data_IF_858120907874
#
_entry.id   IF_858120907874
#
_cell.length_a   1.000
_cell.length_b   1.000
_cell.length_c   1.000
_cell.angle_alpha   90.00
_cell.angle_beta   90.00
_cell.angle_gamma   90.00
#
_symmetry.space_group_name_H-M   'P 1'
#
loop_
_entity.id
_entity.type
_entity.pdbx_description
1 polymer ?
#
# COMPACT_ATOMS: atom_id res chain seq x y z
N UNK A 1 43.16 -33.94 4.88
CA UNK A 1 42.65 -33.06 5.07
C UNK A 1 42.54 -31.53 4.83
N UNK A 2 42.67 -31.26 3.47
CA UNK A 2 42.65 -29.87 2.32
C UNK A 2 40.89 -29.81 2.24
N UNK A 3 40.43 -30.54 1.50
CA UNK A 3 39.08 -30.20 1.42
C UNK A 3 38.02 -29.67 2.07
N UNK A 4 38.00 -30.08 3.44
CA UNK A 4 37.36 -29.41 4.94
C UNK A 4 37.80 -27.89 5.04
N UNK A 5 39.10 -27.62 5.03
CA UNK A 5 40.01 -26.12 5.20
C UNK A 5 38.90 -25.45 3.73
N UNK A 6 39.33 -25.98 2.37
CA UNK A 6 38.77 -25.37 1.63
C UNK A 6 37.41 -25.15 1.34
N UNK A 7 36.40 -25.99 2.51
CA UNK A 7 34.70 -25.70 2.57
C UNK A 7 34.84 -24.47 3.32
N UNK A 8 35.56 -24.68 4.98
CA UNK A 8 35.79 -23.64 5.61
C UNK A 8 35.97 -22.49 5.00
N UNK A 9 37.02 -22.28 4.19
CA UNK A 9 37.28 -21.28 3.60
C UNK A 9 36.19 -20.34 2.69
N UNK A 10 35.24 -21.18 1.88
CA UNK A 10 34.25 -20.22 1.33
C UNK A 10 33.26 -20.00 2.06
N UNK A 11 33.08 -20.73 2.83
CA UNK A 11 32.22 -20.68 4.00
C UNK A 11 32.31 -19.54 4.42
N UNK A 12 33.63 -18.92 5.18
CA UNK A 12 34.15 -17.93 5.73
C UNK A 12 33.63 -16.57 4.67
N UNK A 13 34.17 -16.86 3.70
CA UNK A 13 34.23 -16.04 2.27
C UNK A 13 32.17 -15.61 1.94
N UNK A 14 31.57 -15.93 2.25
CA UNK A 14 30.39 -16.08 1.80
C UNK A 14 29.88 -15.27 3.04
N UNK A 15 30.11 -15.64 4.47
CA UNK A 15 29.59 -14.87 5.49
C UNK A 15 29.76 -13.50 5.59
N UNK A 16 31.58 -13.00 4.94
CA UNK A 16 31.99 -12.02 5.08
C UNK A 16 30.93 -11.40 3.93
N UNK A 17 30.59 -11.70 2.69
CA UNK A 17 29.74 -11.14 1.98
C UNK A 17 28.14 -10.52 2.12
N UNK A 18 27.66 -11.63 3.43
CA UNK A 18 26.68 -11.71 3.69
C UNK A 18 26.82 -10.35 4.82
N UNK A 19 27.95 -10.33 5.48
CA UNK A 19 27.57 -9.21 6.51
C UNK A 19 27.83 -8.08 5.81
N UNK A 20 28.72 -7.83 4.91
CA UNK A 20 29.02 -5.96 4.06
C UNK A 20 28.09 -5.95 3.24
N UNK A 21 27.02 -7.16 2.53
CA UNK A 21 25.44 -6.97 2.16
C UNK A 21 24.72 -6.20 2.96
N UNK A 22 24.72 -6.71 4.41
CA UNK A 22 23.54 -6.32 4.93
C UNK A 22 23.95 -4.68 5.81
N UNK A 23 25.58 -4.49 5.63
CA UNK A 23 25.47 -2.85 6.34
C UNK A 23 25.29 -1.49 5.70
N UNK A 24 25.43 -2.10 3.97
CA UNK A 24 25.22 -1.44 2.98
C UNK A 24 23.74 -1.02 2.87
N UNK A 25 22.79 -1.98 3.22
CA UNK A 25 21.32 -2.19 3.07
C UNK A 25 21.08 -1.27 4.23
N UNK A 26 21.55 -1.00 5.12
CA UNK A 26 20.96 -0.42 6.55
C UNK A 26 21.26 0.87 6.29
N UNK A 27 22.03 1.26 5.56
CA UNK A 27 22.16 2.46 5.13
C UNK A 27 21.80 3.39 4.09
N UNK A 28 20.88 2.97 3.48
CA UNK A 28 20.00 3.65 3.05
C UNK A 28 18.59 3.92 3.86
N UNK A 29 18.78 4.92 4.16
CA UNK A 29 17.64 5.81 5.19
C UNK A 29 16.91 5.85 3.60
N UNK A 30 15.94 5.43 3.68
CA UNK A 30 14.80 5.15 2.82
C UNK A 30 14.38 6.85 3.07
N UNK A 31 14.78 7.94 2.01
CA UNK A 31 14.44 9.47 1.83
C UNK A 31 12.82 9.56 2.21
N UNK A 32 12.05 9.44 2.87
CA UNK A 32 10.69 10.17 2.86
C UNK A 32 10.39 11.24 1.70
N UNK A 33 9.63 10.70 1.38
CA UNK A 33 9.54 12.32 -0.06
C UNK A 33 8.30 12.73 0.97
N UNK A 34 8.79 13.91 1.23
CA UNK A 34 7.43 14.64 2.11
C UNK A 34 6.68 14.88 0.99
N UNK A 35 5.14 14.07 1.00
CA UNK A 35 3.97 14.31 0.66
C UNK A 35 3.06 14.76 1.62
N UNK A 36 3.25 16.61 0.80
CA UNK A 36 2.72 17.15 1.72
C UNK A 36 0.74 16.84 1.98
N UNK A 37 0.97 15.91 3.07
CA UNK A 37 -0.60 16.02 3.89
C UNK A 37 -0.13 15.84 5.27
N UNK A 38 0.59 16.48 5.76
CA UNK A 38 1.03 16.77 7.23
C UNK A 38 -0.23 18.11 8.20
N UNK A 39 -0.97 16.80 8.20
CA UNK A 39 -2.62 18.13 8.97
C UNK A 39 -3.22 17.20 9.97
N UNK A 40 -2.91 16.97 11.07
CA UNK A 40 -3.93 16.49 11.96
C UNK A 40 -4.69 15.17 11.79
N UNK A 41 -4.01 14.18 12.43
CA UNK A 41 -5.07 13.31 13.32
C UNK A 41 -4.47 12.28 14.18
N UNK A 42 -3.74 12.70 15.58
CA UNK A 42 -3.55 11.73 16.25
C UNK A 42 -4.67 10.83 16.31
N UNK A 43 -4.58 9.49 15.80
CA UNK A 43 -5.88 8.32 16.13
C UNK A 43 -4.90 7.41 16.12
N UNK A 44 -4.86 6.32 16.78
CA UNK A 44 -4.32 5.17 16.62
C UNK A 44 -4.08 4.51 15.03
N UNK A 45 -2.48 4.16 14.85
CA UNK A 45 -2.21 3.73 13.69
C UNK A 45 -2.61 2.64 13.27
N UNK A 46 -4.17 2.39 12.55
CA UNK A 46 -4.44 1.34 12.44
C UNK A 46 -3.57 0.53 11.33
N UNK A 47 -3.48 0.04 10.37
CA UNK A 47 -2.69 -0.14 9.62
C UNK A 47 -3.52 -0.71 8.44
N UNK A 48 -3.57 0.70 7.08
CA UNK A 48 -4.03 0.60 6.14
C UNK A 48 -3.42 0.50 4.82
N UNK A 49 -4.19 0.21 3.90
CA UNK A 49 -3.63 -0.61 2.79
C UNK A 49 -4.15 0.89 1.53
N UNK A 50 -3.96 1.91 0.86
CA UNK A 50 -4.56 2.37 0.27
C UNK A 50 -4.34 2.46 -1.34
N UNK A 51 -5.17 2.15 -2.22
CA UNK A 51 -5.49 2.02 -3.38
C UNK A 51 -6.03 3.42 -4.03
N UNK A 52 -5.78 3.76 -5.59
CA UNK A 52 -6.41 4.65 -6.06
C UNK A 52 -6.69 3.55 -7.40
N UNK A 53 -8.38 4.94 -7.76
CA UNK A 53 -9.36 4.09 -8.50
C UNK A 53 -9.50 5.36 -8.90
N UNK A 54 -10.38 5.25 -10.54
CA UNK A 54 -10.99 5.70 -11.00
C UNK A 54 -12.55 5.18 -11.43
N UNK A 55 -13.32 5.96 -11.04
CA UNK A 55 -14.41 5.68 -11.29
C UNK A 55 -15.12 5.50 -12.82
N UNK A 56 -15.68 4.10 -13.44
CA UNK A 56 -16.12 4.24 -14.22
C UNK A 56 -17.57 4.36 -14.72
N UNK A 57 -17.85 3.45 -13.36
CA UNK A 57 -19.70 3.23 -13.65
C UNK A 57 -20.20 3.42 -11.79
N UNK A 58 -21.35 3.73 -12.11
CA UNK A 58 -22.18 3.91 -10.83
C UNK A 58 -23.39 3.42 -11.01
N UNK A 59 -24.00 2.57 -10.43
CA UNK A 59 -25.39 1.56 -10.51
C UNK A 59 -26.25 2.07 -9.12
N UNK A 60 -26.91 3.05 -8.78
CA UNK A 60 -27.54 3.23 -7.45
C UNK A 60 -26.26 3.51 -6.43
N UNK A 61 -26.17 2.69 -5.43
CA UNK A 61 -25.81 2.56 -4.40
C UNK A 61 -23.79 2.14 -4.82
N UNK A 62 -23.98 1.19 -6.06
CA UNK A 62 -22.87 0.52 -6.51
C UNK A 62 -21.98 1.71 -7.62
N UNK A 63 -20.84 1.58 -6.62
CA UNK A 63 -19.38 2.12 -7.76
C UNK A 63 -18.78 1.28 -8.40
N UNK A 64 -18.51 1.60 -9.62
CA UNK A 64 -17.33 0.52 -10.28
C UNK A 64 -16.35 1.50 -10.56
N UNK A 65 -15.16 1.00 -10.27
CA UNK A 65 -13.90 1.97 -10.64
C UNK A 65 -12.77 0.37 -10.88
N UNK A 66 -11.51 1.19 -12.24
CA UNK A 66 -10.54 0.65 -11.83
C UNK A 66 -9.68 1.49 -11.55
N UNK A 67 -7.87 1.32 -11.59
CA UNK A 67 -6.70 1.37 -11.22
C UNK A 67 -5.75 1.85 -12.63
N UNK A 68 -5.31 2.09 -12.34
CA UNK A 68 -4.08 2.58 -13.85
C UNK A 68 -3.71 0.73 -14.19
N UNK A 69 -3.47 -0.14 -13.56
CA UNK A 69 -2.76 -1.22 -14.11
C UNK A 69 -4.19 -2.22 -14.49
N UNK A 70 -5.50 -1.51 -14.51
CA UNK A 70 -6.74 -2.36 -14.97
C UNK A 70 -7.55 -3.29 -13.43
N UNK A 71 -6.63 -3.38 -12.03
CA UNK A 71 -7.50 -3.60 -11.47
C UNK A 71 -8.68 -3.41 -11.32
N UNK A 72 -9.98 -3.68 -11.04
CA UNK A 72 -11.25 -2.93 -10.67
C UNK A 72 -11.37 -3.31 -9.17
N UNK A 73 -12.69 -2.75 -8.78
CA UNK A 73 -12.77 -2.27 -7.62
C UNK A 73 -14.06 -2.49 -7.53
N UNK A 74 -15.08 -2.97 -6.91
CA UNK A 74 -16.73 -2.55 -7.18
C UNK A 74 -17.28 -2.52 -5.21
N UNK A 75 -17.55 -1.76 -4.86
CA UNK A 75 -18.38 -1.31 -3.69
C UNK A 75 -19.70 -0.46 -3.68
N UNK A 76 -20.44 -1.23 -2.21
CA UNK A 76 -21.68 -0.50 -2.24
C UNK A 76 -21.67 0.90 -0.97
N UNK A 77 -21.48 2.25 -1.46
CA UNK A 77 -21.68 3.60 -0.89
C UNK A 77 -22.36 3.38 0.66
N UNK A 78 -23.84 2.76 0.04
CA UNK A 78 -24.62 2.33 1.96
C UNK A 78 -23.65 1.95 2.73
N UNK A 79 -22.76 0.76 2.39
CA UNK A 79 -22.26 0.04 3.73
C UNK A 79 -20.72 1.11 4.01
N UNK A 80 -20.38 1.84 3.67
CA UNK A 80 -19.43 2.96 3.98
C UNK A 80 -20.44 3.89 4.99
N UNK A 81 -19.71 4.27 6.00
CA UNK A 81 -20.21 5.18 7.11
C UNK A 81 -19.81 6.82 6.54
N UNK A 82 -19.90 6.93 5.15
CA UNK A 82 -19.48 8.20 4.74
C UNK A 82 -20.37 8.89 3.92
N UNK A 83 -20.94 9.99 3.33
CA UNK A 83 -21.82 10.31 2.22
C UNK A 83 -20.32 10.44 1.05
N UNK A 84 -21.22 9.85 -0.06
CA UNK A 84 -20.48 10.03 -1.12
C UNK A 84 -21.29 10.59 -2.56
N UNK A 85 -22.04 11.23 -2.36
CA UNK A 85 -22.73 12.56 -2.91
C UNK A 85 -22.07 13.13 -4.23
N UNK A 86 -20.62 13.60 -3.68
CA UNK A 86 -19.88 14.09 -4.41
C UNK A 86 -18.58 13.54 -5.35
N UNK A 87 -19.03 12.23 -5.26
CA UNK A 87 -18.21 11.15 -6.24
C UNK A 87 -19.00 10.99 -7.13
N UNK A 88 -18.22 10.85 -8.63
CA UNK A 88 -19.15 11.21 -9.51
C UNK A 88 -18.46 10.18 -10.57
N UNK A 89 -18.75 9.75 -11.72
CA UNK A 89 -17.74 9.05 -12.88
C UNK A 89 -17.71 9.72 -13.35
N UNK A 90 -15.75 9.16 -13.50
CA UNK A 90 -14.92 9.77 -14.25
C UNK A 90 -13.69 10.56 -12.96
N UNK A 91 -13.83 10.38 -11.51
CA UNK A 91 -13.43 11.24 -10.43
C UNK A 91 -12.33 10.17 -9.70
N UNK A 92 -11.10 10.41 -9.73
CA UNK A 92 -10.29 9.60 -8.95
C UNK A 92 -10.21 9.56 -7.47
N UNK A 93 -10.17 8.32 -7.20
CA UNK A 93 -10.31 7.62 -5.61
C UNK A 93 -8.99 7.17 -5.16
N UNK A 94 -9.04 7.52 -3.64
CA UNK A 94 -8.02 6.69 -2.69
C UNK A 94 -9.25 6.31 -1.80
N UNK A 95 -8.80 4.90 -2.12
CA UNK A 95 -10.11 3.34 -1.04
C UNK A 95 -8.87 3.59 0.25
N UNK A 96 -9.15 3.10 0.86
CA UNK A 96 -8.37 2.40 2.35
C UNK A 96 -9.00 1.34 2.88
N UNK A 97 -7.94 0.32 2.48
CA UNK A 97 -8.47 -1.15 2.91
C UNK A 97 -7.58 -1.43 4.58
N UNK A 98 -8.66 -1.61 5.26
CA UNK A 98 -8.12 -2.53 6.21
C UNK A 98 -6.85 -3.90 6.08
N UNK A 99 -5.78 -3.80 6.75
CA UNK A 99 -4.70 -4.77 6.44
C UNK A 99 -5.65 -6.45 7.43
N UNK A 100 -6.45 -6.45 8.85
CA UNK A 100 -6.61 -7.10 9.57
C UNK A 100 -7.60 -7.90 8.84
N UNK A 101 -8.58 -6.73 8.17
CA UNK A 101 -10.29 -7.32 7.42
C UNK A 101 -9.95 -7.98 6.14
N UNK A 102 -9.79 -8.87 5.72
CA UNK A 102 -9.59 -9.29 4.13
C UNK A 102 -10.94 -9.31 3.16
N UNK A 103 -12.15 -10.02 4.28
CA UNK A 103 -13.43 -9.90 3.43
C UNK A 103 -14.28 -8.70 3.20
N UNK A 104 -14.46 -7.80 4.22
CA UNK A 104 -14.70 -6.60 4.27
C UNK A 104 -13.95 -5.54 4.38
N UNK A 105 -12.75 -5.51 3.69
CA UNK A 105 -11.71 -4.71 3.84
C UNK A 105 -11.88 -2.79 3.67
N UNK A 106 -12.60 -2.70 2.68
CA UNK A 106 -13.11 -0.89 2.34
C UNK A 106 -13.42 -0.36 3.70
N UNK A 107 -12.81 0.48 3.81
CA UNK A 107 -12.90 1.13 5.42
C UNK A 107 -13.46 2.75 4.94
N UNK A 108 -12.91 3.13 3.94
CA UNK A 108 -13.53 4.79 3.39
C UNK A 108 -13.07 5.23 2.12
N UNK A 109 -13.67 5.69 1.47
CA UNK A 109 -13.26 6.43 0.45
C UNK A 109 -13.24 7.77 0.28
N UNK A 110 -11.95 8.40 -0.44
CA UNK A 110 -11.93 9.93 -0.45
C UNK A 110 -11.42 10.54 -2.26
N UNK A 111 -12.71 11.02 -2.68
CA UNK A 111 -12.32 11.46 -3.87
C UNK A 111 -10.72 12.18 -3.60
N UNK A 112 -10.54 12.42 -4.46
CA UNK A 112 -8.78 13.37 -4.89
C UNK A 112 -9.19 14.33 -5.54
N UNK A 113 -9.07 16.03 -5.38
CA UNK A 113 -9.27 16.94 -6.29
C UNK A 113 -7.54 17.05 -7.11
N UNK A 114 -7.65 17.36 -8.36
CA UNK A 114 -6.85 17.32 -9.06
C UNK A 114 -6.98 19.17 -9.21
#
# INVERSE_FOLDING_TARGET
>A
MGRIKTKAAILLVLLLLLAGGYMVINDIELKDVPTAIGQTLSQEKEEYTVKTYKITKIEGTEYHGTAANGTKIIFNGDKLKQDLSDVKKGDKIKAYFSKSNRIDGLLKVVKVNE
#
